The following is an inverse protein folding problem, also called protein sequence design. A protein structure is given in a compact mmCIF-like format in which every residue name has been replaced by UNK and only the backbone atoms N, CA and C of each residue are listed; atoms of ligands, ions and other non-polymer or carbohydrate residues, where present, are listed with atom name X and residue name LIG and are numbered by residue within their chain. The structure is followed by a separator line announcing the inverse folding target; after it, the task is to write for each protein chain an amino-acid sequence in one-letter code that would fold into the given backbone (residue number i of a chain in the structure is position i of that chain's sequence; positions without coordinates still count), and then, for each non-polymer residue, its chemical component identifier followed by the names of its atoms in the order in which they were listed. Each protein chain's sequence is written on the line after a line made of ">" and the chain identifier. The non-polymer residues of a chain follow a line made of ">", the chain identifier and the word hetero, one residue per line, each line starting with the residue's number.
data_IF_687063527195
#
_entry.id   IF_687063527195
#
_cell.length_a   1.000
_cell.length_b   1.000
_cell.length_c   1.000
_cell.angle_alpha   90.00
_cell.angle_beta   90.00
_cell.angle_gamma   90.00
#
_symmetry.space_group_name_H-M   'P 1'
#
loop_
_entity.id
_entity.type
_entity.pdbx_description
1 polymer ?
#
# COMPACT_ATOMS: atom_id res chain seq x y z
N UNK A 1 1.52 51.97 48.51
CA UNK A 1 2.81 51.39 48.06
C UNK A 1 2.58 50.09 47.92
N UNK A 2 1.32 49.46 48.14
CA UNK A 2 0.62 47.81 48.47
C UNK A 2 0.21 47.45 47.06
N UNK A 3 0.01 48.29 46.37
CA UNK A 3 -0.75 48.24 44.56
C UNK A 3 0.51 47.37 43.77
N UNK A 4 1.79 48.02 44.01
CA UNK A 4 3.16 47.30 43.16
C UNK A 4 3.20 45.89 43.58
N UNK A 5 3.24 45.65 44.70
CA UNK A 5 3.54 44.40 45.42
C UNK A 5 2.55 43.19 45.11
N UNK A 6 1.56 43.47 44.40
CA UNK A 6 -0.06 42.57 44.34
C UNK A 6 0.61 42.42 42.78
N UNK A 7 0.85 43.05 42.33
CA UNK A 7 1.11 43.05 40.78
C UNK A 7 2.42 41.92 40.76
N UNK A 8 3.17 42.30 41.44
CA UNK A 8 4.41 41.73 41.27
C UNK A 8 4.19 40.02 41.86
N UNK A 9 3.32 40.41 43.17
CA UNK A 9 3.58 38.99 43.36
C UNK A 9 1.92 37.93 42.43
N UNK A 10 1.51 38.68 41.62
CA UNK A 10 0.46 37.80 41.00
C UNK A 10 1.00 37.67 39.67
N UNK A 11 2.30 38.27 38.92
CA UNK A 11 3.29 37.78 38.03
C UNK A 11 3.93 36.48 38.38
N UNK A 12 4.44 36.68 39.74
CA UNK A 12 5.28 35.34 40.12
C UNK A 12 4.37 33.85 40.07
N UNK A 13 3.00 34.08 40.43
CA UNK A 13 2.07 33.14 40.58
C UNK A 13 1.76 32.80 39.26
N UNK A 14 1.57 33.63 38.37
CA UNK A 14 1.17 33.27 37.09
C UNK A 14 2.36 32.89 36.61
N UNK A 15 3.37 33.23 36.87
CA UNK A 15 4.80 32.19 36.41
C UNK A 15 4.98 30.51 36.40
N UNK A 16 4.55 30.61 37.61
CA UNK A 16 4.94 29.23 38.43
C UNK A 16 3.67 28.45 37.76
N UNK A 17 2.68 28.57 37.70
CA UNK A 17 1.68 27.61 36.73
C UNK A 17 1.95 27.08 35.51
N UNK A 18 3.14 27.12 35.10
CA UNK A 18 3.43 26.11 33.32
C UNK A 18 4.41 25.21 33.87
N UNK A 19 5.26 25.16 34.99
CA UNK A 19 6.62 24.39 35.26
C UNK A 19 5.93 23.11 35.35
N UNK A 20 4.99 22.57 34.68
CA UNK A 20 4.81 21.18 34.04
C UNK A 20 6.02 20.66 34.37
N UNK A 21 7.06 20.10 34.91
CA UNK A 21 8.26 19.39 34.63
C UNK A 21 7.32 18.11 34.34
N UNK A 22 7.81 17.60 33.69
CA UNK A 22 7.52 16.14 32.57
C UNK A 22 8.76 14.79 33.66
N UNK A 23 7.18 14.23 34.47
CA UNK A 23 8.29 13.87 35.69
C UNK A 23 7.52 12.04 35.39
N UNK A 24 7.86 11.29 33.89
CA UNK A 24 7.25 9.79 33.42
C UNK A 24 9.03 9.87 33.06
N UNK A 25 10.05 9.87 33.96
CA UNK A 25 11.06 9.11 33.12
C UNK A 25 11.31 7.63 32.74
N UNK A 26 11.17 7.25 31.61
CA UNK A 26 11.08 5.86 31.46
C UNK A 26 12.90 5.20 31.35
N UNK A 27 12.66 4.10 32.05
CA UNK A 27 14.56 3.70 32.15
C UNK A 27 14.04 3.26 30.28
N UNK A 28 15.87 3.33 29.78
CA UNK A 28 15.83 3.26 28.33
C UNK A 28 15.76 1.09 28.18
N UNK A 29 15.80 0.18 29.44
CA UNK A 29 15.98 -0.84 29.10
C UNK A 29 14.18 -1.16 29.22
N UNK A 30 13.54 -0.73 30.26
CA UNK A 30 11.83 -0.68 30.24
C UNK A 30 11.19 -0.29 28.73
N UNK A 31 12.07 0.82 28.10
CA UNK A 31 11.39 1.25 26.77
C UNK A 31 11.99 0.11 25.90
N UNK A 32 12.42 -0.40 25.65
CA UNK A 32 12.76 -1.22 24.68
C UNK A 32 12.23 -2.63 24.47
N UNK A 33 11.58 -2.46 25.73
CA UNK A 33 10.78 -4.00 26.03
C UNK A 33 9.22 -3.84 25.95
N UNK A 34 8.48 -2.38 25.39
CA UNK A 34 7.43 -1.92 24.64
C UNK A 34 7.43 -2.29 23.33
N UNK A 35 6.09 -2.50 23.10
CA UNK A 35 6.05 -2.07 21.35
C UNK A 35 6.23 -1.18 20.54
N UNK A 36 7.14 -1.31 19.45
CA UNK A 36 7.00 -0.12 18.72
C UNK A 36 6.05 0.60 18.25
N UNK A 37 6.14 2.08 18.10
CA UNK A 37 5.38 3.00 17.74
C UNK A 37 4.69 2.60 16.68
N UNK A 38 5.82 2.62 15.72
CA UNK A 38 5.79 2.22 13.92
C UNK A 38 6.44 0.66 13.80
N UNK A 39 5.29 -0.21 13.12
CA UNK A 39 6.28 -0.93 12.64
C UNK A 39 5.44 -1.10 11.21
N UNK A 40 6.41 -1.27 10.20
CA UNK A 40 5.61 -1.61 8.98
C UNK A 40 6.35 -3.35 8.40
N UNK A 41 4.82 -4.29 8.41
CA UNK A 41 5.60 -5.66 7.87
C UNK A 41 6.03 -5.34 6.39
N UNK A 42 6.99 -6.64 5.74
CA UNK A 42 7.85 -7.23 5.07
C UNK A 42 6.35 -6.58 3.67
N UNK A 43 6.51 -5.53 3.17
CA UNK A 43 6.08 -5.03 1.54
C UNK A 43 6.40 -5.56 0.71
N UNK A 44 7.85 -6.29 0.40
CA UNK A 44 8.04 -6.86 -0.64
C UNK A 44 7.89 -8.37 -0.42
N UNK A 45 7.51 -8.71 0.84
CA UNK A 45 6.51 -10.19 0.87
C UNK A 45 5.18 -10.65 0.72
N UNK A 46 4.37 -9.11 0.83
CA UNK A 46 3.25 -8.95 0.02
C UNK A 46 2.85 -8.59 -0.90
N UNK A 47 3.35 -8.78 -1.91
CA UNK A 47 3.47 -8.93 -3.36
C UNK A 47 2.47 -9.95 -4.22
N UNK A 48 1.90 -10.99 -3.37
CA UNK A 48 0.72 -12.06 -4.09
C UNK A 48 0.07 -11.20 -4.73
N UNK A 49 -1.02 -12.44 -5.96
CA UNK A 49 -1.87 -11.53 -7.01
C UNK A 49 -3.03 -11.26 -6.02
N UNK A 50 -3.46 -11.90 -5.19
CA UNK A 50 -4.24 -11.32 -4.59
C UNK A 50 -4.26 -10.32 -2.99
N UNK A 51 -3.19 -10.11 -2.24
CA UNK A 51 -1.81 -9.59 -1.50
C UNK A 51 -3.57 -8.03 -1.45
N UNK A 52 -3.41 -7.89 -0.43
CA UNK A 52 -3.51 -7.09 0.14
C UNK A 52 -2.91 -6.02 1.31
N UNK A 53 -2.15 -4.88 1.13
CA UNK A 53 -1.43 -3.80 1.99
C UNK A 53 -2.50 -2.76 2.49
N UNK A 54 -2.18 -2.58 3.72
CA UNK A 54 -2.73 -1.39 4.50
C UNK A 54 -1.76 -0.99 5.24
N UNK A 55 -2.30 0.41 5.64
CA UNK A 55 -1.78 1.36 6.61
C UNK A 55 -3.32 1.02 7.95
N UNK A 56 -2.53 0.87 9.15
CA UNK A 56 -3.81 0.46 10.15
C UNK A 56 -3.23 1.02 11.04
N UNK A 57 -4.35 2.15 12.14
CA UNK A 57 -3.94 2.60 13.03
C UNK A 57 -4.72 1.83 14.14
N UNK A 58 -4.11 1.56 15.21
CA UNK A 58 -4.90 0.62 16.07
C UNK A 58 -4.66 1.49 17.84
N UNK A 59 -5.67 1.75 18.88
CA UNK A 59 -5.42 1.75 20.15
C UNK A 59 -5.02 0.43 21.14
N UNK A 60 -4.04 0.71 21.73
CA UNK A 60 -3.64 -0.60 22.77
C UNK A 60 -4.55 -0.88 23.82
N UNK A 61 -5.09 -1.99 24.13
CA UNK A 61 -6.20 -2.23 24.85
C UNK A 61 -5.58 -3.45 25.84
N UNK A 62 -5.96 -3.71 26.70
CA UNK A 62 -5.45 -5.18 27.48
C UNK A 62 -6.60 -5.55 28.51
N UNK A 63 -7.44 -6.93 28.39
CA UNK A 63 -8.69 -7.68 29.39
C UNK A 63 -8.16 -7.39 30.38
N UNK A 64 -7.32 -7.51 31.07
CA UNK A 64 -6.67 -7.78 32.39
C UNK A 64 -5.50 -6.45 32.64
N UNK A 65 -5.38 -5.93 34.02
CA UNK A 65 -4.64 -4.86 34.55
C UNK A 65 -3.03 -4.58 34.16
N UNK A 66 -2.79 -4.04 32.98
CA UNK A 66 -1.36 -4.49 31.71
C UNK A 66 -1.01 -3.33 32.64
N UNK A 67 0.69 -3.48 33.51
CA UNK A 67 1.72 -2.65 33.90
C UNK A 67 2.18 -1.59 32.64
N UNK A 68 2.15 -2.04 31.46
CA UNK A 68 2.89 -1.88 30.19
C UNK A 68 2.04 -1.45 29.64
N UNK A 69 0.64 -1.31 29.63
CA UNK A 69 -0.73 -0.55 29.18
C UNK A 69 -0.61 1.10 30.14
N UNK A 70 -0.62 0.65 31.33
CA UNK A 70 -0.30 1.24 32.18
C UNK A 70 0.51 2.66 32.05
N UNK A 71 2.08 1.79 31.74
CA UNK A 71 3.05 2.92 31.42
C UNK A 71 3.05 3.52 30.36
N UNK A 72 2.32 3.14 29.46
CA UNK A 72 2.65 3.84 28.00
C UNK A 72 1.82 4.94 27.91
N UNK A 73 0.17 4.64 28.96
CA UNK A 73 -0.23 5.43 28.68
C UNK A 73 -0.41 7.21 29.68
N UNK A 74 0.50 6.71 30.81
CA UNK A 74 1.03 7.53 31.60
C UNK A 74 2.11 8.32 30.74
N UNK A 75 2.81 7.67 29.96
CA UNK A 75 3.74 8.39 29.32
C UNK A 75 3.25 9.34 27.99
N UNK A 76 2.17 8.82 27.85
CA UNK A 76 1.61 9.57 26.53
C UNK A 76 0.66 10.74 27.28
N UNK A 77 0.11 11.27 28.35
CA UNK A 77 -0.06 12.36 28.50
C UNK A 77 0.32 13.26 28.80
N UNK A 78 1.71 13.05 28.42
CA UNK A 78 2.60 14.57 28.13
C UNK A 78 2.57 15.02 26.51
N UNK A 79 1.53 14.66 26.07
CA UNK A 79 1.52 15.02 24.50
C UNK A 79 2.73 16.46 23.78
N UNK A 80 2.78 17.17 24.75
CA UNK A 80 3.64 18.44 24.34
C UNK A 80 5.68 17.63 23.76
N UNK A 81 5.46 16.74 24.53
CA UNK A 81 6.90 15.97 24.68
C UNK A 81 6.86 14.67 23.79
N UNK A 82 6.23 13.95 23.85
CA UNK A 82 5.59 12.45 23.79
C UNK A 82 4.82 12.08 22.35
N UNK A 83 4.77 11.71 21.85
CA UNK A 83 3.77 11.04 20.80
C UNK A 83 2.86 10.01 21.92
N UNK A 84 1.37 10.00 21.23
CA UNK A 84 0.96 9.12 21.73
C UNK A 84 1.12 7.57 21.44
N UNK A 85 2.03 6.76 22.49
CA UNK A 85 2.36 5.29 22.42
C UNK A 85 1.24 4.42 23.05
N UNK A 86 0.36 5.12 23.35
CA UNK A 86 -1.25 4.46 23.73
C UNK A 86 -1.73 3.59 22.63
N UNK A 87 -1.21 4.06 21.12
CA UNK A 87 -1.64 4.04 19.95
C UNK A 87 -0.68 3.50 18.95
N UNK A 88 -0.68 2.39 18.33
CA UNK A 88 0.30 1.96 17.15
C UNK A 88 -0.34 1.84 16.05
N UNK A 89 0.92 2.57 14.50
CA UNK A 89 1.11 2.64 13.66
C UNK A 89 1.49 1.50 12.94
N UNK A 90 0.48 0.62 11.88
CA UNK A 90 1.09 -0.93 11.25
C UNK A 90 0.51 -0.72 10.16
N UNK A 91 1.96 -0.80 9.30
CA UNK A 91 1.58 -1.77 7.60
C UNK A 91 1.83 -2.82 7.47
N UNK A 92 0.51 -3.42 7.51
CA UNK A 92 -0.04 -4.73 7.33
C UNK A 92 -0.20 -5.67 6.11
N UNK A 93 -0.24 -6.70 6.17
CA UNK A 93 -0.46 -7.74 4.36
C UNK A 93 -2.29 -8.01 5.05
N UNK A 94 -2.92 -7.61 4.99
CA UNK A 94 -4.54 -8.20 5.76
C UNK A 94 -4.86 -8.88 5.21
N UNK A 95 -4.58 -9.05 3.35
CA UNK A 95 -5.15 -10.27 2.59
C UNK A 95 -4.89 -11.83 3.72
N UNK A 96 -3.59 -11.70 4.49
CA UNK A 96 -3.00 -13.23 4.82
C UNK A 96 -3.26 -13.23 6.58
N UNK A 97 -4.12 -12.11 6.67
CA UNK A 97 -4.58 -11.81 8.36
C UNK A 97 -6.01 -12.77 7.82
N UNK A 98 -6.99 -12.66 7.54
CA UNK A 98 -7.88 -12.90 7.15
C UNK A 98 -8.63 -12.96 5.66
N UNK A 99 -10.07 -12.97 5.20
CA UNK A 99 -10.99 -12.35 4.47
C UNK A 99 -11.47 -11.09 4.36
N UNK A 100 -11.42 -10.73 3.22
CA UNK A 100 -12.13 -9.48 2.95
C UNK A 100 -13.18 -9.48 3.48
N UNK A 101 -14.30 -8.46 4.85
CA UNK A 101 -15.54 -8.32 4.61
C UNK A 101 -16.38 -7.74 3.87
N UNK A 102 -18.13 -7.89 3.83
CA UNK A 102 -18.67 -6.55 3.31
C UNK A 102 -18.93 -5.54 4.42
N UNK A 103 -18.53 -4.49 4.01
CA UNK A 103 -19.01 -3.48 4.49
C UNK A 103 -18.23 -2.16 4.19
N UNK A 104 -18.22 -1.11 5.32
CA UNK A 104 -17.19 0.29 5.17
C UNK A 104 -15.59 -0.06 5.29
N UNK A 105 -15.36 -0.93 6.22
CA UNK A 105 -14.23 -1.25 6.66
C UNK A 105 -13.68 -2.82 6.39
N UNK A 106 -13.46 -3.16 5.26
CA UNK A 106 -13.28 -4.85 4.91
C UNK A 106 -12.61 -5.16 5.49
N UNK A 107 -11.26 -4.56 6.10
CA UNK A 107 -9.98 -5.05 5.99
C UNK A 107 -9.78 -5.08 7.90
N UNK A 108 -10.96 -4.35 8.34
CA UNK A 108 -11.19 -4.10 10.01
C UNK A 108 -10.34 -5.34 11.27
N UNK A 109 -11.38 -6.00 10.79
CA UNK A 109 -11.08 -7.70 11.50
C UNK A 109 -9.79 -8.66 11.03
N UNK A 110 -9.66 -8.06 9.98
CA UNK A 110 -8.61 -9.56 9.42
C UNK A 110 -7.33 -8.26 10.07
N UNK A 111 -7.04 -6.95 9.87
CA UNK A 111 -6.02 -6.06 10.69
C UNK A 111 -5.93 -6.83 12.20
N UNK A 112 -6.96 -6.25 13.13
CA UNK A 112 -7.20 -5.97 14.09
C UNK A 112 -6.79 -8.04 14.70
N UNK A 113 -6.96 -9.11 13.90
CA UNK A 113 -6.06 -10.51 14.29
C UNK A 113 -4.93 -10.36 13.90
N UNK A 114 -4.14 -9.64 13.53
CA UNK A 114 -2.94 -9.71 13.05
C UNK A 114 -2.02 -9.02 14.01
N UNK A 115 -2.69 -7.78 14.15
CA UNK A 115 -2.39 -7.25 15.83
C UNK A 115 -1.74 -7.88 16.82
N UNK A 116 -3.26 -8.62 17.29
CA UNK A 116 -3.38 -9.34 18.60
C UNK A 116 -2.12 -10.25 18.35
N UNK A 117 -1.83 -11.07 17.54
CA UNK A 117 -1.31 -12.19 17.37
C UNK A 117 0.77 -11.37 17.44
N UNK A 118 0.72 -10.31 17.01
CA UNK A 118 1.98 -9.92 17.57
C UNK A 118 2.24 -9.21 18.38
N UNK A 119 1.17 -8.44 19.40
CA UNK A 119 1.22 -7.79 20.68
C UNK A 119 0.76 -8.83 21.77
N UNK A 120 0.17 -10.17 21.64
CA UNK A 120 0.06 -10.78 22.53
C UNK A 120 1.37 -11.31 23.64
N UNK A 121 2.79 -10.84 22.70
CA UNK A 121 4.11 -11.31 23.14
C UNK A 121 4.27 -10.00 24.28
N UNK A 122 3.68 -8.81 24.30
CA UNK A 122 3.54 -7.90 25.45
C UNK A 122 2.55 -7.77 25.88
N UNK A 123 1.63 -9.08 26.25
CA UNK A 123 0.19 -8.82 26.76
C UNK A 123 -0.79 -7.95 26.56
N UNK A 124 -0.39 -7.51 25.68
CA UNK A 124 -1.70 -6.23 24.74
C UNK A 124 -2.34 -7.00 23.33
N UNK A 125 -3.27 -5.88 23.49
CA UNK A 125 -4.15 -6.08 22.25
C UNK A 125 -4.57 -5.01 21.75
N UNK A 126 -4.37 -5.18 20.72
CA UNK A 126 -5.05 -3.97 19.54
C UNK A 126 -6.33 -4.11 19.20
N UNK A 127 -7.06 -2.74 19.61
CA UNK A 127 -8.60 -2.33 19.20
C UNK A 127 -8.21 -1.38 17.66
N UNK A 128 -8.88 -1.92 16.62
CA UNK A 128 -7.96 -1.11 15.02
C UNK A 128 -9.41 0.43 15.39
N UNK A 129 -8.88 1.06 15.33
CA UNK A 129 -9.37 2.64 14.86
C UNK A 129 -9.79 2.58 13.43
N UNK A 130 -8.31 2.79 12.55
CA UNK A 130 -8.81 3.21 11.26
C UNK A 130 -7.55 2.39 10.65
N UNK A 131 -8.42 1.69 9.09
CA UNK A 131 -7.76 1.26 7.77
C UNK A 131 -7.37 2.27 7.40
N UNK A 132 -6.79 2.72 6.71
CA UNK A 132 -6.34 3.28 5.29
C UNK A 132 -4.96 2.73 4.03
N UNK A 133 -4.99 3.50 3.26
CA UNK A 133 -4.08 2.89 2.46
C UNK A 133 -3.76 1.76 1.47
N UNK A 134 -4.69 1.34 1.81
CA UNK A 134 -5.01 -0.10 0.99
C UNK A 134 -4.41 -0.15 -0.37
N UNK A 135 -3.59 -0.98 -0.43
CA UNK A 135 -2.74 -1.28 -2.00
C UNK A 135 -2.79 -2.81 -2.18
N UNK A 136 -3.15 -3.04 -3.64
CA UNK A 136 -2.94 -4.04 -3.69
C UNK A 136 -1.87 -4.11 -4.90
N UNK A 137 -0.93 -5.29 -4.88
CA UNK A 137 0.60 -5.06 -5.64
C UNK A 137 -0.11 -5.22 -6.99
N UNK A 138 0.74 -4.48 -7.83
CA UNK A 138 0.10 -3.91 -9.23
C UNK A 138 0.29 -5.26 -10.31
N UNK A 139 -0.81 -5.99 -11.06
CA UNK A 139 0.10 -7.27 -11.63
C UNK A 139 0.93 -6.76 -13.24
N UNK A 140 1.67 -7.46 -12.77
CA UNK A 140 2.78 -7.33 -13.61
C UNK A 140 1.93 -7.15 -15.05
N UNK A 141 2.45 -6.34 -15.64
CA UNK A 141 2.08 -5.65 -17.01
C UNK A 141 1.91 -7.00 -18.03
N UNK A 142 0.19 -7.43 -18.29
CA UNK A 142 0.24 -8.78 -19.13
C UNK A 142 1.20 -8.64 -20.18
N UNK A 143 1.34 -9.59 -20.98
CA UNK A 143 1.81 -10.11 -22.15
C UNK A 143 1.41 -9.43 -23.81
N UNK A 144 -0.21 -8.96 -23.49
CA UNK A 144 -0.82 -8.05 -24.04
C UNK A 144 -0.24 -6.68 -24.58
N UNK A 145 0.00 -6.05 -22.61
CA UNK A 145 0.60 -4.78 -22.84
C UNK A 145 1.50 -4.65 -22.69
N UNK A 146 2.65 -5.60 -22.83
CA UNK A 146 4.63 -5.63 -22.98
C UNK A 146 4.45 -5.40 -24.72
N UNK A 147 3.49 -6.71 -25.43
CA UNK A 147 3.31 -6.46 -26.64
C UNK A 147 2.90 -4.74 -27.81
N UNK A 148 1.54 -4.25 -26.99
CA UNK A 148 1.67 -2.97 -26.86
C UNK A 148 2.86 -2.32 -27.05
N UNK A 149 3.40 -1.83 -25.81
CA UNK A 149 4.56 -1.21 -25.46
C UNK A 149 5.78 -1.30 -26.39
N UNK A 150 5.69 -2.71 -26.61
CA UNK A 150 7.46 -3.32 -27.94
C UNK A 150 6.69 -2.15 -29.24
N UNK A 151 5.01 -2.79 -29.81
CA UNK A 151 5.07 -2.04 -31.24
C UNK A 151 4.67 -0.14 -31.00
N UNK A 152 4.30 0.08 -29.86
CA UNK A 152 4.14 1.68 -30.09
C UNK A 152 5.83 2.35 -30.13
N UNK A 153 6.53 1.30 -29.28
CA UNK A 153 8.48 2.13 -29.79
C UNK A 153 9.05 1.90 -30.61
N UNK A 154 8.39 0.53 -31.70
CA UNK A 154 8.74 0.26 -33.46
C UNK A 154 7.62 1.20 -33.74
N UNK A 155 6.65 1.54 -33.48
CA UNK A 155 6.04 2.64 -34.34
C UNK A 155 7.17 4.07 -34.52
N UNK A 156 7.04 4.02 -33.37
CA UNK A 156 7.98 5.88 -32.95
C UNK A 156 9.43 6.06 -33.52
N UNK A 157 10.02 4.61 -33.64
CA UNK A 157 11.23 4.45 -34.20
C UNK A 157 11.06 4.50 -35.55
N UNK A 158 10.22 4.35 -36.04
CA UNK A 158 10.00 4.29 -38.23
C UNK A 158 9.83 5.51 -38.04
N UNK A 159 9.12 6.15 -37.38
CA UNK A 159 8.54 7.65 -37.28
C UNK A 159 9.72 8.37 -37.63
N UNK A 160 10.23 8.14 -36.60
CA UNK A 160 11.83 9.32 -36.33
C UNK A 160 13.07 8.88 -37.46
N UNK A 161 12.84 7.42 -38.11
CA UNK A 161 13.95 6.87 -38.88
C UNK A 161 13.46 7.96 -40.80
N UNK A 162 11.80 7.54 -40.32
CA UNK A 162 11.70 8.23 -41.59
C UNK A 162 11.64 9.79 -41.71
N UNK A 163 11.48 10.59 -40.91
CA UNK A 163 11.90 12.19 -40.69
C UNK A 163 13.32 12.35 -40.78
N UNK A 164 14.13 11.79 -40.08
CA UNK A 164 15.60 11.80 -40.18
C UNK A 164 16.01 11.84 -41.58
N UNK A 165 15.73 10.83 -42.56
CA UNK A 165 15.68 10.26 -44.03
C UNK A 165 15.05 11.60 -44.93
N UNK A 166 13.78 12.10 -44.37
CA UNK A 166 13.20 12.79 -45.03
C UNK A 166 14.40 14.69 -45.31
N UNK A 167 14.53 14.88 -44.00
CA UNK A 167 15.89 15.86 -43.41
C UNK A 167 17.17 15.66 -44.11
N UNK A 168 17.56 14.06 -44.84
CA UNK A 168 18.89 14.26 -45.03
C UNK A 168 18.55 14.15 -46.17
N UNK A 169 17.34 13.77 -47.10
CA UNK A 169 16.94 13.95 -48.07
C UNK A 169 17.35 15.21 -48.96
N UNK A 170 15.97 16.53 -48.53
CA UNK A 170 16.46 17.86 -48.49
C UNK A 170 18.07 18.09 -48.52
N UNK A 171 18.41 17.76 -47.87
CA UNK A 171 19.83 18.22 -47.61
C UNK A 171 20.71 17.93 -48.82
N UNK A 172 20.35 16.81 -48.91
CA UNK A 172 21.49 16.15 -50.21
C UNK A 172 20.93 17.08 -51.36
N UNK A 173 19.54 17.01 -51.69
CA UNK A 173 19.26 17.77 -52.79
C UNK A 173 19.92 18.94 -53.44
N UNK A 174 20.10 19.78 -51.99
CA UNK A 174 20.15 21.19 -52.09
C UNK A 174 21.91 21.29 -52.74
N UNK A 175 22.24 20.35 -52.12
CA UNK A 175 24.02 20.00 -52.60
C UNK A 175 24.26 19.86 -53.97
N UNK A 176 23.37 19.24 -54.78
CA UNK A 176 23.36 18.86 -56.50
C UNK A 176 23.00 20.15 -56.96
N UNK A 177 22.26 21.08 -56.34
CA UNK A 177 21.46 22.57 -57.40
C UNK A 177 22.54 23.58 -56.86
N UNK A 178 24.06 23.12 -56.76
CA UNK A 178 24.55 24.43 -57.01
C UNK A 178 25.46 24.29 -58.36
N UNK A 179 25.05 23.43 -59.10
CA UNK A 179 25.79 22.95 -60.65
C UNK A 179 24.86 23.41 -61.87
N UNK A 180 23.48 23.60 -61.77
CA UNK A 180 22.35 24.32 -62.58
C UNK A 180 21.52 25.04 -62.18
N UNK A 181 21.43 26.03 -62.55
CA UNK A 181 20.12 27.20 -62.78
C UNK A 181 19.12 27.67 -62.03
N UNK A 182 19.09 28.18 -61.52
CA UNK A 182 17.77 29.22 -61.73
C UNK A 182 17.10 29.28 -62.46
N UNK A 183 15.51 28.20 -62.61
CA UNK A 183 14.38 28.76 -62.92
C UNK A 183 13.35 28.17 -61.45
N UNK A 184 12.51 29.08 -62.05
CA UNK A 184 11.10 28.98 -61.49
C UNK A 184 10.24 28.06 -61.19
N UNK A 185 9.48 27.53 -60.02
CA UNK A 185 8.87 26.66 -59.99
C UNK A 185 8.62 26.69 -57.93
N UNK A 186 7.41 27.90 -58.35
CA UNK A 186 6.60 27.66 -56.50
C UNK A 186 5.89 26.55 -56.40
N UNK A 187 6.03 25.68 -55.39
CA UNK A 187 5.68 24.50 -54.60
C UNK A 187 5.38 24.96 -53.54
N UNK A 188 4.72 24.88 -53.06
CA UNK A 188 3.64 25.43 -51.40
C UNK A 188 3.50 24.67 -50.61
N UNK A 189 4.19 24.70 -49.07
CA UNK A 189 4.41 23.85 -48.40
C UNK A 189 3.24 23.67 -47.02
N UNK A 190 2.40 23.14 -48.09
CA UNK A 190 0.77 22.96 -47.28
C UNK A 190 0.60 21.57 -47.10
N UNK A 191 1.96 20.38 -47.09
CA UNK A 191 0.98 18.66 -47.13
C UNK A 191 1.93 18.42 -45.79
N UNK A 192 2.52 19.23 -45.30
CA UNK A 192 3.67 18.89 -44.51
C UNK A 192 2.86 19.42 -42.85
N UNK A 193 2.29 20.25 -42.83
CA UNK A 193 1.41 21.01 -41.61
C UNK A 193 0.52 19.80 -41.52
N UNK A 194 -0.37 19.31 -42.87
CA UNK A 194 -1.44 18.55 -42.36
C UNK A 194 -1.42 17.20 -41.66
N UNK A 195 -0.09 16.13 -42.08
CA UNK A 195 0.51 15.59 -41.76
C UNK A 195 1.05 15.22 -40.25
N UNK A 196 1.15 16.58 -39.49
CA UNK A 196 1.84 16.48 -37.95
C UNK A 196 0.73 16.43 -37.37
N UNK A 197 -0.28 17.52 -38.21
CA UNK A 197 -1.68 17.93 -37.21
C UNK A 197 -2.49 16.41 -37.25
N UNK A 198 -2.48 16.27 -38.01
CA UNK A 198 -3.59 14.58 -38.27
C UNK A 198 -2.89 13.46 -37.04
N UNK A 199 -1.46 13.58 -37.37
CA UNK A 199 -0.70 12.46 -36.25
C UNK A 199 -1.26 13.09 -35.30
N UNK A 200 -0.73 14.67 -35.13
CA UNK A 200 -0.75 14.63 -33.12
C UNK A 200 -2.45 14.32 -32.84
N UNK A 201 -3.63 14.76 -34.11
CA UNK A 201 -4.88 14.59 -33.58
C UNK A 201 -5.26 13.52 -33.45
N UNK A 202 -4.54 12.29 -34.25
CA UNK A 202 -4.83 10.90 -34.37
C UNK A 202 -4.32 10.17 -32.45
N UNK A 203 -3.08 11.26 -31.80
CA UNK A 203 -2.42 10.71 -30.84
C UNK A 203 -3.24 10.94 -29.63
N UNK A 204 -4.19 11.96 -29.79
CA UNK A 204 -4.78 13.10 -28.85
C UNK A 204 -5.84 12.35 -28.64
N UNK A 205 -6.50 11.59 -29.55
CA UNK A 205 -7.96 10.77 -29.83
C UNK A 205 -8.04 9.29 -28.97
N UNK A 206 -6.78 8.84 -29.41
CA UNK A 206 -6.44 7.81 -28.76
C UNK A 206 -5.80 8.17 -27.29
N UNK A 207 -5.32 9.07 -26.87
CA UNK A 207 -4.96 9.38 -25.69
C UNK A 207 -6.12 9.53 -24.27
N UNK A 208 -7.39 10.06 -25.30
CA UNK A 208 -8.90 9.97 -24.45
C UNK A 208 -9.64 8.65 -24.46
N UNK A 209 -9.38 8.17 -25.65
CA UNK A 209 -10.20 6.69 -25.78
C UNK A 209 -9.60 5.73 -24.65
N UNK A 210 -8.16 5.79 -24.44
CA UNK A 210 -7.58 4.88 -23.34
C UNK A 210 -8.22 5.46 -21.81
N UNK A 211 -8.19 6.33 -21.60
CA UNK A 211 -8.78 7.42 -20.67
C UNK A 211 -10.33 7.19 -20.22
N UNK A 212 -11.18 6.79 -20.78
CA UNK A 212 -12.54 6.61 -20.86
C UNK A 212 -13.18 5.01 -20.90
N UNK A 213 -12.38 4.10 -21.85
CA UNK A 213 -12.82 2.69 -21.62
C UNK A 213 -12.23 1.71 -19.89
N UNK A 214 -11.45 2.58 -18.86
CA UNK A 214 -11.70 2.04 -17.74
C UNK A 214 -12.61 2.26 -17.05
N UNK A 215 -13.93 3.56 -17.57
CA UNK A 215 -14.70 3.79 -16.92
C UNK A 215 -16.28 3.00 -16.77
N UNK A 216 -16.31 1.87 -17.72
CA UNK A 216 -17.45 2.08 -17.79
C UNK A 216 -18.12 0.43 -18.40
N UNK A 217 -17.10 -0.67 -18.59
CA UNK A 217 -17.31 -2.40 -18.44
C UNK A 217 -16.92 -3.27 -17.09
N UNK A 218 -17.56 -2.50 -15.98
CA UNK A 218 -17.84 -3.50 -15.14
C UNK A 218 -19.29 -3.37 -14.85
N UNK A 219 -20.12 -4.34 -15.12
CA UNK A 219 -21.39 -4.64 -14.83
C UNK A 219 -22.37 -5.06 -16.36
N UNK A 220 -21.77 -6.37 -16.89
CA UNK A 220 -22.56 -6.99 -17.62
C UNK A 220 -22.16 -8.26 -18.01
N UNK A 221 -22.78 -9.62 -17.26
CA UNK A 221 -22.42 -11.06 -17.95
C UNK A 221 -21.14 -11.87 -18.00
N UNK A 222 -20.56 -12.06 -16.57
CA UNK A 222 -20.18 -13.54 -16.45
C UNK A 222 -21.31 -14.64 -16.18
N UNK A 223 -21.24 -15.76 -17.26
CA UNK A 223 -22.27 -16.16 -16.93
C UNK A 223 -21.28 -18.03 -16.60
N UNK A 224 -21.43 -18.09 -15.49
CA UNK A 224 -20.98 -19.23 -14.20
C UNK A 224 -20.69 -20.01 -15.28
N UNK A 225 -19.19 -20.53 -15.45
CA UNK A 225 -18.92 -21.84 -16.21
C UNK A 225 -18.28 -22.50 -14.93
N UNK A 226 -18.71 -23.44 -15.02
CA UNK A 226 -17.99 -24.54 -13.88
C UNK A 226 -17.12 -25.30 -13.56
N UNK A 227 -16.13 -24.89 -13.51
CA UNK A 227 -14.71 -25.92 -13.69
C UNK A 227 -14.36 -27.23 -12.91
N UNK A 228 -14.36 -28.68 -13.54
CA UNK A 228 -14.29 -29.76 -13.36
C UNK A 228 -13.72 -29.73 -12.17
N UNK A 229 -13.72 -30.81 -11.21
CA UNK A 229 -13.46 -31.13 -10.15
C UNK A 229 -11.54 -31.19 -10.49
N UNK A 230 -10.93 -29.77 -9.34
CA UNK A 230 -9.54 -29.67 -9.57
C UNK A 230 -9.02 -30.47 -8.18
N UNK A 231 -7.64 -30.13 -8.46
CA UNK A 231 -6.11 -30.94 -7.76
C UNK A 231 -6.89 -30.75 -6.02
N UNK A 232 -7.81 -30.16 -5.67
CA UNK A 232 -8.39 -29.45 -4.08
C UNK A 232 -8.91 -31.11 -3.34
N UNK A 233 -9.06 -31.91 -4.39
CA UNK A 233 -10.21 -32.83 -3.44
C UNK A 233 -9.02 -34.19 -3.58
N UNK A 234 -8.21 -33.95 -4.55
CA UNK A 234 -6.67 -34.95 -4.39
C UNK A 234 -6.56 -34.75 -2.98
N UNK A 235 -6.02 -33.05 -2.46
CA UNK A 235 -5.54 -33.19 -0.99
C UNK A 235 -6.64 -33.74 0.08
N UNK A 236 -7.24 -33.31 -0.27
CA UNK A 236 -8.73 -33.17 1.03
C UNK A 236 -8.74 -35.43 1.22
N UNK A 237 -8.68 -36.01 0.79
CA UNK A 237 -8.43 -37.68 0.38
C UNK A 237 -7.54 -38.03 0.98
N UNK A 238 -6.13 -37.11 1.13
CA UNK A 238 -4.87 -37.62 1.38
C UNK A 238 -4.91 -36.94 2.84
N UNK A 239 -5.44 -36.30 3.46
CA UNK A 239 -5.53 -35.84 4.63
C UNK A 239 -6.32 -36.46 5.42
N UNK A 240 -7.54 -37.13 4.85
CA UNK A 240 -8.03 -37.46 5.56
C UNK A 240 -8.00 -39.35 5.72
N UNK A 241 -6.62 -40.11 5.14
CA UNK A 241 -6.17 -41.05 5.34
C UNK A 241 -5.06 -41.60 6.81
N UNK A 242 -4.77 -40.16 7.06
CA UNK A 242 -3.35 -39.21 7.38
C UNK A 242 -4.19 -39.28 9.18
N UNK A 243 -5.20 -39.05 9.29
CA UNK A 243 -5.85 -39.13 10.79
C UNK A 243 -6.15 -39.80 11.05
N UNK A 244 -6.16 -40.88 10.39
CA UNK A 244 -7.20 -42.38 11.04
C UNK A 244 -6.01 -43.37 12.38
N UNK A 245 -4.90 -43.01 11.26
CA UNK A 245 -3.72 -44.17 11.85
C UNK A 245 -3.18 -43.09 13.35
N UNK A 246 -3.67 -42.11 13.66
CA UNK A 246 -3.11 -41.38 14.70
C UNK A 246 -4.03 -41.93 16.18
N UNK A 247 -5.42 -42.10 16.25
CA UNK A 247 -6.33 -42.43 17.17
C UNK A 247 -5.77 -43.50 18.10
N UNK A 248 -5.19 -44.55 17.31
CA UNK A 248 -5.25 -45.94 17.89
C UNK A 248 -3.76 -45.98 19.38
N UNK A 249 -3.06 -45.16 19.00
CA UNK A 249 -2.15 -45.29 20.06
C UNK A 249 -2.19 -44.67 21.72
N UNK A 250 -3.16 -43.78 21.81
CA UNK A 250 -3.30 -42.77 22.73
C UNK A 250 -4.29 -43.37 24.09
N UNK A 251 -4.68 -44.59 23.91
CA UNK A 251 -5.50 -45.56 25.02
C UNK A 251 -5.17 -46.36 25.76
N UNK A 252 -3.41 -46.11 26.71
CA UNK A 252 -3.32 -46.77 27.55
C UNK A 252 -2.62 -46.41 28.66
N UNK A 253 -2.72 -46.13 30.42
CA UNK A 253 -2.13 -45.78 31.08
C UNK A 253 -2.49 -44.66 31.49
N UNK A 254 -3.28 -44.56 33.41
CA UNK A 254 -2.89 -44.97 34.30
C UNK A 254 -4.35 -45.24 35.36
N UNK A 255 -3.78 -46.27 35.74
CA UNK A 255 -4.79 -46.44 37.28
C UNK A 255 -4.64 -45.27 38.24
N UNK A 256 -5.53 -45.72 39.14
CA UNK A 256 -5.91 -44.52 40.72
C UNK A 256 -4.80 -45.63 41.64
N UNK A 257 -3.89 -45.19 42.37
CA UNK A 257 -3.63 -45.91 43.90
C UNK A 257 -4.25 -44.46 44.75
N UNK A 258 -4.75 -45.38 45.87
CA UNK A 258 -4.96 -44.71 47.29
C UNK A 258 -4.03 -44.08 47.99
N UNK A 259 -3.97 -43.00 48.81
CA UNK A 259 -3.98 -42.93 50.53
C UNK A 259 -3.82 -41.56 50.50
#
# INVERSE_FOLDING_TARGET
>A
MTDKMIFGLLLVVLSMGEYGCSLVEINATTFAELPPLFGLDDWAGCQGEDDVWCIVDAALVSDEPSAALTLLQEYSQQTQKHYNRSQVHRGLCVSRCGAEEDGPNPWRTAAERCLNQELTKYGLQASVESVSLCTRPQRAAGSGARALAALAVVLVALVLLATALHVLGERCAQTDEYRFHQESGSWSPWPQLMTVVLIATALHVLGERCAQTEGEKAIAGVRVMEPAATERDRWRARLASAAGHGAARAGRALRPDQR
#
